data_IF_497689136360
#
_entry.id   IF_497689136360
#
_cell.length_a   1.000
_cell.length_b   1.000
_cell.length_c   1.000
_cell.angle_alpha   90.00
_cell.angle_beta   90.00
_cell.angle_gamma   90.00
#
_symmetry.space_group_name_H-M   'P 1'
#
loop_
_entity.id
_entity.type
_entity.pdbx_description
1 polymer ?
#
# COMPACT_ATOMS: atom_id res chain seq x y z
N UNK A 1 24.89 34.07 41.30
CA UNK A 1 25.26 35.16 42.34
C UNK A 1 24.41 35.22 43.27
N UNK A 2 24.55 34.86 44.79
CA UNK A 2 22.79 35.04 45.42
C UNK A 2 23.19 36.50 45.83
N UNK A 3 22.74 37.44 46.01
CA UNK A 3 22.56 38.52 46.57
C UNK A 3 22.10 38.60 47.80
N UNK A 4 22.56 39.08 48.78
CA UNK A 4 22.47 39.68 50.09
C UNK A 4 20.76 40.14 50.27
N UNK A 5 20.67 39.63 51.35
CA UNK A 5 18.83 40.02 51.86
C UNK A 5 18.16 41.13 52.21
N UNK A 6 17.91 42.20 51.29
CA UNK A 6 17.46 42.76 51.76
C UNK A 6 16.09 43.39 52.73
N UNK A 7 16.73 43.27 53.95
CA UNK A 7 15.90 43.39 55.59
C UNK A 7 15.59 45.01 55.46
N UNK A 8 14.48 45.21 56.83
CA UNK A 8 14.40 46.75 57.22
C UNK A 8 14.98 47.04 58.17
N UNK A 9 15.27 48.08 57.68
CA UNK A 9 16.68 49.40 58.69
C UNK A 9 15.78 49.22 60.13
N UNK A 10 14.55 48.78 60.82
CA UNK A 10 14.96 48.84 61.75
C UNK A 10 15.70 47.13 62.38
N UNK A 11 15.53 45.82 61.19
CA UNK A 11 16.19 44.79 61.49
C UNK A 11 17.75 45.24 61.53
N UNK A 12 18.50 46.25 60.59
CA UNK A 12 19.78 46.39 60.52
C UNK A 12 20.35 46.87 62.13
N UNK A 13 19.76 47.85 62.79
CA UNK A 13 20.12 47.72 63.82
C UNK A 13 20.26 46.48 65.33
N UNK A 14 19.88 45.55 64.56
CA UNK A 14 19.89 44.57 66.07
C UNK A 14 20.54 43.06 65.37
N UNK A 15 20.49 42.76 63.86
CA UNK A 15 21.34 41.88 63.17
C UNK A 15 22.50 42.41 61.62
N UNK A 16 23.52 42.14 62.20
CA UNK A 16 24.39 41.98 61.34
C UNK A 16 23.92 41.29 59.99
N UNK A 17 23.97 42.24 58.54
CA UNK A 17 23.24 41.95 57.29
C UNK A 17 24.91 41.36 57.04
N UNK A 18 25.37 40.25 56.01
CA UNK A 18 26.37 39.09 55.75
C UNK A 18 26.58 40.47 54.51
N UNK A 19 27.96 39.43 54.24
CA UNK A 19 28.92 39.86 53.41
C UNK A 19 28.19 39.11 52.10
N UNK A 20 28.64 40.30 50.49
CA UNK A 20 28.00 39.59 49.52
C UNK A 20 28.93 37.90 49.28
N UNK A 21 28.35 36.92 49.41
CA UNK A 21 29.15 35.73 49.29
C UNK A 21 29.86 35.14 48.31
N UNK A 22 30.73 34.72 48.53
CA UNK A 22 31.88 34.17 47.57
C UNK A 22 31.12 33.67 45.98
N UNK A 23 31.86 33.71 44.80
CA UNK A 23 31.24 32.58 43.64
C UNK A 23 32.07 31.78 43.22
N UNK A 24 32.07 30.43 43.46
CA UNK A 24 30.76 29.43 44.44
C UNK A 24 30.85 30.19 45.85
N UNK A 25 29.68 30.35 46.19
CA UNK A 25 29.81 30.35 47.78
C UNK A 25 31.09 29.15 48.64
N UNK A 26 31.41 30.00 49.69
CA UNK A 26 32.18 28.45 50.32
C UNK A 26 31.38 28.15 51.36
N UNK A 27 31.78 27.39 52.40
CA UNK A 27 31.03 26.79 53.45
C UNK A 27 31.12 28.05 54.68
N UNK A 28 31.87 29.20 54.60
CA UNK A 28 31.87 30.05 55.79
C UNK A 28 30.91 30.96 55.15
N UNK A 29 31.07 31.48 53.82
CA UNK A 29 29.48 31.83 53.46
C UNK A 29 28.14 31.27 54.04
N UNK A 30 27.93 29.88 54.03
CA UNK A 30 26.93 29.04 54.24
C UNK A 30 26.64 29.22 56.03
N UNK A 31 27.56 28.69 56.55
CA UNK A 31 27.89 29.40 57.84
C UNK A 31 27.48 30.53 58.33
N UNK A 32 27.50 31.74 57.83
CA UNK A 32 27.32 32.75 58.03
C UNK A 32 25.76 33.30 57.50
N UNK A 33 24.98 32.22 56.49
CA UNK A 33 23.79 32.81 56.23
C UNK A 33 23.25 31.98 57.17
N UNK A 34 22.89 30.83 57.83
CA UNK A 34 22.41 30.05 59.13
C UNK A 34 22.65 31.00 60.27
N UNK A 35 23.68 31.52 60.37
CA UNK A 35 23.88 31.96 61.26
C UNK A 35 23.12 33.44 61.59
N UNK A 36 22.76 34.17 60.67
CA UNK A 36 22.24 35.60 60.21
C UNK A 36 20.98 35.32 60.01
N UNK A 37 20.19 34.02 59.46
CA UNK A 37 18.81 33.63 59.67
C UNK A 37 17.94 33.15 61.30
N UNK A 38 19.27 32.42 61.96
CA UNK A 38 18.70 31.90 62.94
C UNK A 38 18.69 33.68 64.23
N UNK A 39 19.89 34.35 63.90
CA UNK A 39 20.36 35.73 64.54
C UNK A 39 18.83 36.39 64.12
N UNK A 40 17.81 36.72 63.42
CA UNK A 40 16.70 37.02 62.88
C UNK A 40 15.39 36.55 63.54
N UNK A 41 15.64 34.99 63.52
CA UNK A 41 14.78 34.45 63.86
C UNK A 41 14.62 34.91 66.17
N UNK A 42 15.84 34.47 66.54
CA UNK A 42 15.52 34.99 68.01
C UNK A 42 15.60 36.66 68.37
N UNK A 43 15.70 37.07 67.15
CA UNK A 43 15.63 39.12 67.72
C UNK A 43 13.83 38.61 67.64
N UNK A 44 13.65 38.12 66.70
CA UNK A 44 11.60 38.35 65.92
C UNK A 44 11.21 37.79 67.52
N UNK A 45 11.81 36.50 68.33
CA UNK A 45 11.05 36.20 69.36
C UNK A 45 11.78 37.08 70.98
N UNK A 46 12.39 37.64 70.69
CA UNK A 46 12.82 38.85 71.55
C UNK A 46 12.55 39.48 71.75
N UNK A 47 11.54 39.94 70.86
CA UNK A 47 10.25 41.08 70.43
C UNK A 47 11.12 42.50 69.71
N UNK A 48 12.14 42.17 69.45
CA UNK A 48 12.88 43.50 69.00
C UNK A 48 13.06 43.93 67.53
N UNK A 49 12.54 42.65 66.90
CA UNK A 49 12.01 42.81 65.26
C UNK A 49 10.60 42.29 65.30
N UNK A 50 9.85 43.42 64.66
CA UNK A 50 8.48 42.81 64.60
C UNK A 50 8.11 42.19 63.19
N UNK A 51 8.67 42.67 62.34
CA UNK A 51 8.98 41.98 60.95
C UNK A 51 8.89 40.89 60.28
N UNK A 52 8.08 40.19 60.45
CA UNK A 52 7.92 38.65 59.76
C UNK A 52 9.01 38.70 58.48
N UNK A 53 8.67 38.99 57.50
CA UNK A 53 9.35 39.36 56.02
C UNK A 53 10.07 39.29 56.30
N UNK A 54 11.26 39.90 57.20
CA UNK A 54 12.84 40.15 57.01
C UNK A 54 13.19 38.68 57.50
N UNK A 55 12.51 37.91 58.33
CA UNK A 55 12.74 36.43 58.79
C UNK A 55 12.74 35.29 57.57
N UNK A 56 11.89 35.67 56.96
CA UNK A 56 11.70 34.40 55.76
C UNK A 56 13.11 34.88 54.74
N UNK A 57 12.92 36.47 54.44
CA UNK A 57 14.17 36.57 53.85
C UNK A 57 15.28 36.02 54.45
N UNK A 58 15.99 35.98 55.25
CA UNK A 58 16.77 35.37 55.72
C UNK A 58 16.92 33.85 55.64
N UNK A 59 15.99 33.29 56.25
CA UNK A 59 15.54 31.72 55.61
C UNK A 59 15.52 31.30 54.24
N UNK A 60 15.38 32.51 53.41
CA UNK A 60 15.37 32.14 51.71
C UNK A 60 16.51 32.25 51.26
N UNK A 61 17.56 32.87 52.08
CA UNK A 61 18.88 33.33 51.58
C UNK A 61 20.12 31.91 51.97
N UNK A 62 19.19 31.59 53.26
CA UNK A 62 19.87 30.43 53.82
C UNK A 62 19.82 29.07 52.99
N UNK A 63 18.40 28.80 52.49
CA UNK A 63 18.44 27.75 51.50
C UNK A 63 18.93 27.82 50.00
N UNK A 64 18.74 29.12 49.90
CA UNK A 64 19.68 29.68 48.53
C UNK A 64 21.26 28.94 48.49
N UNK A 65 22.10 29.39 49.50
CA UNK A 65 23.28 29.39 49.80
C UNK A 65 23.31 27.39 49.76
N UNK A 66 22.77 27.00 50.39
CA UNK A 66 23.03 25.75 50.74
C UNK A 66 22.28 25.07 49.05
N UNK A 67 21.52 25.36 48.55
CA UNK A 67 20.98 24.86 46.84
C UNK A 67 22.63 25.00 45.99
N UNK A 68 23.51 26.08 46.19
CA UNK A 68 24.43 26.47 45.45
C UNK A 68 25.40 25.29 45.80
N UNK A 69 25.48 24.20 46.64
CA UNK A 69 26.51 23.74 47.16
C UNK A 69 25.98 22.23 46.37
N UNK A 70 25.00 22.10 46.06
CA UNK A 70 24.45 20.48 45.69
C UNK A 70 24.87 20.75 44.07
N UNK A 71 24.90 21.60 43.68
CA UNK A 71 24.58 22.02 42.40
C UNK A 71 23.24 22.78 41.80
N UNK A 72 22.53 22.96 42.77
CA UNK A 72 20.84 23.22 42.51
C UNK A 72 20.24 22.00 42.44
N UNK A 73 20.33 21.00 42.65
CA UNK A 73 19.05 19.75 42.52
C UNK A 73 19.51 18.45 43.60
N UNK A 74 18.35 18.01 44.25
CA UNK A 74 18.99 17.13 45.38
C UNK A 74 18.81 16.10 44.33
N UNK A 75 19.73 14.89 45.49
CA UNK A 75 20.42 13.93 45.02
C UNK A 75 19.18 12.65 44.72
N UNK A 76 18.45 12.85 44.66
CA UNK A 76 17.64 12.06 44.08
C UNK A 76 16.55 12.33 42.74
N UNK A 77 16.68 13.38 42.73
CA UNK A 77 15.51 13.99 41.48
C UNK A 77 16.57 13.26 39.86
N UNK A 78 17.22 13.28 39.97
CA UNK A 78 18.09 12.64 38.82
C UNK A 78 17.21 11.23 38.51
N UNK A 79 17.27 10.22 39.67
CA UNK A 79 16.57 9.09 39.48
C UNK A 79 15.64 8.62 39.49
N UNK A 80 14.62 9.86 40.06
CA UNK A 80 13.16 10.33 40.05
C UNK A 80 12.77 10.35 38.62
N UNK A 81 13.46 11.51 37.96
CA UNK A 81 13.30 11.75 36.35
C UNK A 81 13.87 10.10 35.82
N UNK A 82 14.58 10.07 35.62
CA UNK A 82 14.74 8.79 34.70
C UNK A 82 14.02 8.01 35.22
N UNK A 83 13.64 7.73 36.03
CA UNK A 83 12.26 6.42 36.44
C UNK A 83 10.90 6.84 35.47
N UNK A 84 10.58 8.24 35.98
CA UNK A 84 9.33 8.74 35.25
C UNK A 84 9.58 8.30 33.48
N UNK A 85 10.73 9.11 32.95
CA UNK A 85 11.09 9.09 31.41
C UNK A 85 10.72 7.69 30.86
N UNK A 86 11.54 6.52 31.88
CA UNK A 86 11.54 5.64 31.47
C UNK A 86 10.24 4.74 31.47
N UNK A 87 9.69 5.24 32.40
CA UNK A 87 8.39 4.47 32.54
C UNK A 87 7.28 5.13 31.12
N UNK A 88 7.22 6.20 30.92
CA UNK A 88 7.03 7.11 29.72
C UNK A 88 7.31 6.28 28.16
N UNK A 89 8.55 6.23 28.33
CA UNK A 89 9.41 5.37 26.90
C UNK A 89 8.96 3.89 26.59
N UNK A 90 8.90 3.44 28.17
CA UNK A 90 9.23 1.91 27.68
C UNK A 90 7.59 1.35 27.03
N UNK A 91 6.66 1.92 26.99
CA UNK A 91 5.41 1.78 26.06
C UNK A 91 5.82 2.26 24.65
N UNK A 92 6.11 3.09 24.15
CA UNK A 92 6.61 3.65 23.21
C UNK A 92 7.92 2.44 22.27
N UNK A 93 8.70 1.93 23.32
CA UNK A 93 9.53 1.04 22.81
C UNK A 93 8.90 -0.49 22.43
N UNK A 94 7.82 -0.76 23.52
CA UNK A 94 7.17 -2.38 22.96
C UNK A 94 6.56 -1.72 21.58
N UNK A 95 5.60 -0.80 21.56
CA UNK A 95 4.66 -0.43 20.36
C UNK A 95 5.92 -0.51 19.32
N UNK A 96 6.68 -0.10 19.54
CA UNK A 96 8.00 -0.16 18.23
C UNK A 96 8.36 -1.37 17.54
N UNK A 97 8.42 -2.73 19.04
CA UNK A 97 8.74 -3.71 18.15
C UNK A 97 7.72 -4.30 18.14
N UNK A 98 6.01 -4.32 18.27
CA UNK A 98 4.94 -4.32 17.71
C UNK A 98 4.73 -4.02 16.15
N UNK A 99 5.03 -2.90 16.09
CA UNK A 99 5.12 -2.36 14.55
C UNK A 99 6.44 -2.82 13.87
N UNK A 100 7.76 -3.64 14.25
CA UNK A 100 8.48 -4.46 13.63
C UNK A 100 7.87 -5.75 13.48
N UNK A 101 7.55 -6.00 14.06
CA UNK A 101 6.90 -7.48 13.98
C UNK A 101 5.70 -7.56 12.90
N UNK A 102 4.92 -6.44 12.62
CA UNK A 102 3.54 -6.22 11.93
C UNK A 102 4.37 -5.94 10.49
N UNK A 103 5.33 -5.27 10.45
CA UNK A 103 6.01 -5.21 9.20
C UNK A 103 7.19 -6.18 8.60
N UNK A 104 7.30 -7.16 9.15
CA UNK A 104 7.96 -8.23 8.87
C UNK A 104 6.99 -9.25 8.63
N UNK A 105 5.51 -9.39 9.00
CA UNK A 105 4.76 -10.06 8.74
C UNK A 105 3.98 -9.77 7.30
N UNK A 106 3.91 -8.35 7.45
CA UNK A 106 3.21 -8.07 5.88
C UNK A 106 4.27 -8.11 5.02
N UNK A 107 5.68 -8.17 4.79
CA UNK A 107 6.65 -8.40 3.85
C UNK A 107 6.67 -10.15 3.85
N UNK A 108 6.76 -10.54 4.77
CA UNK A 108 6.23 -12.66 4.31
C UNK A 108 4.95 -12.63 3.76
N UNK A 109 3.45 -11.66 3.46
CA UNK A 109 2.64 -11.35 2.93
C UNK A 109 2.65 -11.34 1.76
N UNK A 110 3.06 -10.10 1.12
CA UNK A 110 3.38 -9.94 0.20
C UNK A 110 4.37 -10.81 -0.41
N UNK A 111 5.19 -11.27 -0.15
CA UNK A 111 5.69 -12.65 -1.07
C UNK A 111 5.22 -13.71 -1.13
N UNK A 112 4.08 -13.87 -0.45
CA UNK A 112 2.80 -14.87 -0.72
C UNK A 112 2.18 -14.49 -1.86
N UNK A 113 1.59 -13.49 -2.18
CA UNK A 113 0.62 -12.66 -2.84
C UNK A 113 1.74 -12.76 -4.26
N UNK A 114 3.06 -12.25 -4.31
CA UNK A 114 3.85 -12.21 -5.52
C UNK A 114 4.16 -13.73 -6.03
N UNK A 115 3.74 -14.77 -5.45
CA UNK A 115 3.56 -15.90 -5.67
C UNK A 115 2.76 -15.94 -6.28
N UNK A 116 1.36 -16.23 -5.31
CA UNK A 116 -0.02 -16.27 -6.53
C UNK A 116 -0.44 -15.44 -7.53
N UNK A 117 -0.23 -14.50 -7.64
CA UNK A 117 0.37 -13.57 -9.05
C UNK A 117 0.83 -14.64 -9.82
N UNK A 118 1.91 -14.70 -9.75
CA UNK A 118 2.56 -15.54 -11.20
C UNK A 118 1.90 -16.27 -11.24
N UNK A 119 1.26 -17.73 -10.45
CA UNK A 119 0.40 -18.86 -10.28
C UNK A 119 -0.83 -18.49 -11.65
N UNK A 120 -1.33 -17.91 -10.71
CA UNK A 120 -2.64 -16.82 -11.70
C UNK A 120 -2.49 -16.33 -13.02
N UNK A 121 -0.92 -16.01 -13.16
CA UNK A 121 0.15 -15.63 -14.70
C UNK A 121 -0.23 -16.66 -15.48
N UNK A 122 0.13 -17.56 -14.73
CA UNK A 122 0.19 -19.47 -16.06
C UNK A 122 -1.24 -19.93 -16.11
N UNK A 123 -1.90 -19.83 -15.65
CA UNK A 123 -3.35 -20.40 -15.18
C UNK A 123 -4.71 -19.34 -16.42
N UNK A 124 -4.10 -18.15 -16.48
CA UNK A 124 -4.65 -17.18 -17.84
C UNK A 124 -3.86 -17.85 -18.81
N UNK A 125 -2.80 -18.09 -19.21
CA UNK A 125 -2.38 -18.15 -20.22
C UNK A 125 -2.81 -19.65 -20.59
N UNK A 126 -3.06 -20.50 -19.68
CA UNK A 126 -3.67 -21.84 -20.04
C UNK A 126 -4.86 -21.77 -20.76
N UNK A 127 -5.71 -20.99 -19.82
CA UNK A 127 -7.31 -20.46 -20.16
C UNK A 127 -7.20 -20.03 -21.73
N UNK A 128 -6.13 -19.08 -21.85
CA UNK A 128 -6.58 -18.51 -23.25
C UNK A 128 -6.21 -19.37 -24.15
N UNK A 129 -5.38 -20.31 -24.37
CA UNK A 129 -4.74 -21.71 -25.06
C UNK A 129 -6.53 -22.00 -25.62
N UNK A 130 -6.71 -22.83 -24.09
CA UNK A 130 -7.98 -23.89 -24.09
C UNK A 130 -9.26 -22.80 -24.84
N UNK A 131 -9.70 -21.66 -24.65
CA UNK A 131 -10.56 -20.82 -25.26
C UNK A 131 -10.46 -20.86 -26.99
N UNK A 132 -8.88 -20.86 -27.42
CA UNK A 132 -8.75 -20.77 -28.90
C UNK A 132 -8.53 -22.10 -29.65
N UNK A 133 -8.72 -23.17 -28.56
CA UNK A 133 -8.56 -24.71 -29.36
C UNK A 133 -10.02 -24.88 -28.84
N UNK A 134 -10.93 -24.54 -28.05
CA UNK A 134 -12.48 -24.50 -28.28
C UNK A 134 -12.83 -24.05 -29.18
N UNK A 135 -12.46 -22.68 -29.49
CA UNK A 135 -12.89 -21.68 -30.75
C UNK A 135 -12.94 -22.70 -31.93
N UNK A 136 -11.66 -23.50 -32.55
CA UNK A 136 -11.24 -24.00 -33.37
C UNK A 136 -11.90 -25.12 -33.49
N UNK A 137 -12.27 -26.34 -32.34
CA UNK A 137 -13.32 -26.98 -32.21
C UNK A 137 -14.71 -26.77 -32.56
N UNK A 138 -15.08 -25.61 -32.28
CA UNK A 138 -16.56 -24.59 -32.41
C UNK A 138 -17.03 -24.68 -34.14
N UNK A 139 -16.26 -24.24 -34.40
CA UNK A 139 -16.04 -23.69 -35.85
C UNK A 139 -16.18 -24.95 -36.87
N UNK A 140 -15.17 -25.91 -37.02
CA UNK A 140 -14.93 -27.52 -37.21
C UNK A 140 -16.43 -28.70 -37.17
N UNK A 141 -17.14 -28.21 -35.59
CA UNK A 141 -17.95 -28.84 -35.51
C UNK A 141 -19.57 -27.94 -36.23
N UNK A 142 -19.52 -26.78 -36.41
CA UNK A 142 -20.41 -25.97 -37.01
C UNK A 142 -20.46 -26.38 -38.48
N UNK A 143 -19.25 -26.69 -39.15
CA UNK A 143 -18.58 -27.16 -40.49
C UNK A 143 -19.12 -28.20 -40.66
N UNK A 144 -18.56 -29.31 -40.04
CA UNK A 144 -19.18 -30.57 -40.39
C UNK A 144 -20.84 -30.93 -40.29
N UNK A 145 -21.44 -30.01 -39.07
CA UNK A 145 -22.98 -30.46 -38.96
C UNK A 145 -23.62 -29.68 -40.23
N UNK A 146 -22.98 -28.51 -41.00
CA UNK A 146 -23.86 -27.73 -41.92
C UNK A 146 -23.36 -28.72 -43.30
N UNK A 147 -22.25 -29.58 -43.56
CA UNK A 147 -21.86 -30.46 -44.83
C UNK A 147 -22.59 -32.11 -44.12
N UNK A 148 -22.69 -32.14 -43.48
CA UNK A 148 -23.68 -33.39 -42.93
C UNK A 148 -25.29 -33.22 -43.63
N UNK A 149 -25.78 -32.13 -42.83
CA UNK A 149 -27.08 -31.23 -43.05
C UNK A 149 -27.47 -31.16 -44.84
N UNK A 150 -26.32 -30.46 -45.58
CA UNK A 150 -26.30 -30.65 -46.77
C UNK A 150 -26.88 -31.59 -47.83
N UNK A 151 -25.55 -33.04 -47.27
CA UNK A 151 -25.47 -34.02 -47.82
C UNK A 151 -26.85 -35.11 -47.80
N UNK A 152 -27.72 -34.69 -46.36
CA UNK A 152 -28.88 -35.36 -46.54
C UNK A 152 -30.26 -34.94 -47.05
N UNK A 153 -30.35 -33.68 -47.52
CA UNK A 153 -31.07 -32.78 -48.16
C UNK A 153 -31.74 -33.47 -49.36
N UNK A 154 -30.72 -33.72 -50.55
CA UNK A 154 -31.27 -34.85 -51.09
C UNK A 154 -30.77 -33.81 -52.47
N UNK A 155 -31.44 -33.94 -54.07
CA UNK A 155 -31.14 -33.62 -55.08
C UNK A 155 -32.61 -32.64 -55.30
N UNK A 156 -32.25 -31.53 -55.74
CA UNK A 156 -33.81 -30.95 -55.98
C UNK A 156 -33.89 -29.34 -56.01
N UNK A 157 -35.08 -28.25 -56.81
CA UNK A 157 -34.73 -27.08 -56.53
C UNK A 157 -35.68 -26.59 -55.16
N UNK A 158 -36.10 -27.22 -54.66
CA UNK A 158 -36.47 -26.82 -53.00
C UNK A 158 -35.43 -27.66 -51.84
N UNK A 159 -34.65 -27.58 -52.28
CA UNK A 159 -33.24 -28.35 -51.32
C UNK A 159 -32.37 -26.55 -50.83
N UNK A 160 -33.17 -26.56 -50.08
CA UNK A 160 -31.99 -25.19 -48.92
C UNK A 160 -30.57 -25.86 -48.22
N UNK A 161 -29.51 -25.24 -48.64
CA UNK A 161 -28.51 -25.69 -48.36
C UNK A 161 -27.97 -24.58 -46.99
N UNK A 162 -27.45 -25.46 -46.54
CA UNK A 162 -26.58 -24.42 -44.81
C UNK A 162 -25.47 -24.10 -45.15
N UNK A 163 -25.19 -22.82 -44.87
CA UNK A 163 -24.13 -22.10 -45.28
C UNK A 163 -22.74 -22.79 -44.81
N UNK A 164 -21.89 -23.20 -45.35
CA UNK A 164 -20.59 -24.19 -44.77
C UNK A 164 -19.61 -23.19 -44.66
N UNK A 165 -18.90 -22.96 -43.08
CA UNK A 165 -17.55 -21.88 -43.18
C UNK A 165 -16.67 -22.39 -43.66
N UNK A 166 -15.68 -21.64 -44.24
CA UNK A 166 -14.24 -22.03 -44.36
C UNK A 166 -13.56 -22.93 -43.43
N UNK A 167 -12.45 -23.92 -44.03
CA UNK A 167 -11.65 -24.43 -43.70
C UNK A 167 -10.94 -24.00 -41.98
N UNK A 168 -10.86 -23.18 -42.09
CA UNK A 168 -9.89 -21.67 -40.80
C UNK A 168 -11.42 -21.66 -40.10
N UNK A 169 -12.91 -21.72 -39.94
CA UNK A 169 -13.71 -21.39 -39.43
C UNK A 169 -14.61 -20.52 -39.94
N UNK A 170 -14.13 -19.50 -40.97
CA UNK A 170 -14.51 -18.10 -41.25
C UNK A 170 -15.67 -18.43 -41.80
N UNK A 171 -16.86 -17.23 -41.55
CA UNK A 171 -18.11 -17.49 -42.28
C UNK A 171 -17.96 -16.63 -43.70
N UNK A 172 -17.95 -16.90 -44.96
CA UNK A 172 -17.92 -16.85 -46.59
C UNK A 172 -18.71 -15.40 -46.84
N UNK A 173 -20.14 -15.11 -45.84
CA UNK A 173 -20.60 -14.01 -45.87
C UNK A 173 -20.76 -13.13 -45.07
N UNK A 174 -20.07 -13.66 -44.01
CA UNK A 174 -19.14 -12.29 -43.53
C UNK A 174 -17.68 -11.60 -43.97
N UNK A 175 -17.40 -10.21 -44.01
CA UNK A 175 -16.44 -9.31 -43.90
C UNK A 175 -14.96 -10.23 -43.24
N UNK A 176 -14.15 -10.75 -43.83
CA UNK A 176 -13.92 -9.24 -45.00
C UNK A 176 -14.49 -10.40 -46.72
N UNK A 177 -15.14 -11.58 -46.72
CA UNK A 177 -15.18 -11.74 -47.53
C UNK A 177 -16.67 -11.95 -48.86
N UNK A 178 -17.69 -11.66 -47.89
CA UNK A 178 -19.16 -11.08 -48.20
C UNK A 178 -19.20 -11.76 -49.83
N UNK A 179 -19.62 -12.93 -49.71
CA UNK A 179 -19.81 -13.58 -50.79
C UNK A 179 -21.20 -14.03 -50.90
N UNK A 180 -21.60 -14.44 -52.25
CA UNK A 180 -22.73 -14.69 -52.43
C UNK A 180 -23.25 -15.97 -51.65
N UNK A 181 -24.88 -16.35 -50.93
CA UNK A 181 -25.12 -17.35 -50.46
C UNK A 181 -25.11 -18.55 -51.43
N UNK A 182 -24.73 -19.62 -50.84
CA UNK A 182 -25.12 -20.80 -51.57
C UNK A 182 -25.99 -21.44 -51.15
N UNK A 183 -27.59 -21.17 -51.36
CA UNK A 183 -28.75 -21.88 -50.85
C UNK A 183 -28.82 -23.24 -51.77
N UNK A 184 -28.64 -22.87 -52.54
CA UNK A 184 -28.82 -24.07 -54.11
C UNK A 184 -27.63 -24.35 -54.54
N UNK A 185 -27.19 -25.86 -55.26
CA UNK A 185 -26.54 -26.26 -55.55
C UNK A 185 -26.23 -25.33 -57.32
N UNK A 186 -27.82 -24.99 -57.65
CA UNK A 186 -27.42 -23.66 -58.90
C UNK A 186 -27.08 -23.03 -58.67
N UNK A 187 -26.71 -22.27 -57.54
CA UNK A 187 -25.97 -21.46 -57.10
C UNK A 187 -24.35 -20.99 -57.44
N UNK A 188 -23.84 -22.08 -56.89
CA UNK A 188 -22.55 -22.30 -57.50
C UNK A 188 -22.26 -22.46 -58.93
N UNK A 189 -23.20 -22.63 -59.94
CA UNK A 189 -22.84 -22.54 -61.27
C UNK A 189 -23.19 -21.19 -61.90
N UNK A 190 -23.64 -20.25 -61.13
CA UNK A 190 -23.99 -18.77 -61.53
C UNK A 190 -22.92 -17.87 -60.82
N UNK A 191 -22.21 -18.34 -59.80
CA UNK A 191 -21.44 -17.79 -59.50
C UNK A 191 -20.21 -17.25 -60.52
N UNK A 192 -19.97 -15.53 -60.57
CA UNK A 192 -18.42 -14.96 -61.11
C UNK A 192 -17.61 -15.72 -60.76
N UNK A 193 -16.48 -15.92 -61.64
CA UNK A 193 -15.45 -16.15 -61.83
C UNK A 193 -14.34 -16.01 -60.08
N UNK A 194 -14.45 -14.38 -59.90
CA UNK A 194 -13.98 -14.20 -58.91
C UNK A 194 -14.47 -14.53 -57.82
N UNK A 195 -16.02 -14.65 -57.42
CA UNK A 195 -16.27 -15.26 -56.09
C UNK A 195 -16.26 -17.00 -55.81
N UNK A 196 -16.21 -17.36 -57.22
CA UNK A 196 -15.37 -19.20 -57.06
C UNK A 196 -14.03 -19.20 -56.80
N UNK A 197 -13.36 -18.46 -56.83
CA UNK A 197 -11.57 -18.07 -56.91
C UNK A 197 -12.04 -18.11 -55.19
N UNK A 198 -12.79 -17.39 -54.99
CA UNK A 198 -13.05 -16.50 -53.35
C UNK A 198 -13.07 -18.26 -52.28
N UNK A 199 -13.91 -18.54 -52.78
CA UNK A 199 -14.44 -19.71 -52.25
C UNK A 199 -13.77 -21.02 -51.97
N UNK A 200 -13.11 -21.00 -53.30
CA UNK A 200 -12.44 -22.50 -53.35
C UNK A 200 -10.66 -21.75 -52.79
N UNK A 201 -10.85 -20.52 -52.67
CA UNK A 201 -9.41 -20.18 -51.93
C UNK A 201 -9.81 -20.43 -50.27
N UNK A 202 -10.95 -20.01 -49.69
CA UNK A 202 -11.57 -20.12 -48.65
C UNK A 202 -11.98 -22.01 -48.14
N UNK A 203 -12.45 -22.78 -49.28
CA UNK A 203 -12.14 -24.42 -48.76
C UNK A 203 -10.91 -25.12 -49.19
N UNK A 204 -9.64 -24.65 -50.12
CA UNK A 204 -9.06 -25.19 -50.24
C UNK A 204 -8.01 -24.79 -49.97
N UNK A 205 -7.38 -24.18 -48.78
CA UNK A 205 -6.58 -23.05 -48.39
C UNK A 205 -4.93 -23.49 -49.22
N UNK A 206 -4.09 -23.00 -49.73
CA UNK A 206 -2.85 -23.23 -50.70
C UNK A 206 -3.19 -24.09 -51.51
N UNK A 207 -4.07 -24.76 -52.24
CA UNK A 207 -4.02 -25.49 -53.14
C UNK A 207 -5.50 -25.26 -54.33
N UNK A 208 -5.33 -23.73 -54.98
CA UNK A 208 -6.22 -23.88 -55.46
C UNK A 208 -6.84 -24.79 -56.80
N UNK A 209 -8.00 -25.23 -57.03
CA UNK A 209 -8.17 -26.35 -58.07
C UNK A 209 -8.24 -25.68 -59.33
N UNK A 210 -8.14 -26.21 -60.47
CA UNK A 210 -8.21 -26.05 -62.07
C UNK A 210 -9.41 -25.10 -62.09
N UNK A 211 -9.42 -23.93 -62.87
CA UNK A 211 -10.42 -23.64 -63.25
C UNK A 211 -11.91 -24.71 -63.45
N UNK A 212 -11.38 -25.44 -64.52
CA UNK A 212 -12.55 -26.29 -65.09
C UNK A 212 -13.05 -27.11 -64.02
N UNK A 213 -12.61 -27.47 -62.82
CA UNK A 213 -13.08 -28.37 -61.61
C UNK A 213 -13.49 -27.43 -60.39
N UNK A 214 -13.13 -26.18 -60.27
CA UNK A 214 -14.15 -25.45 -59.45
C UNK A 214 -15.66 -25.35 -58.63
N UNK A 215 -16.47 -25.61 -59.84
CA UNK A 215 -17.59 -25.68 -59.43
C UNK A 215 -17.98 -27.05 -59.11
N UNK A 216 -17.31 -27.88 -58.92
CA UNK A 216 -17.76 -29.47 -58.80
C UNK A 216 -16.91 -29.40 -57.53
N UNK A 217 -16.23 -28.99 -57.52
CA UNK A 217 -14.95 -28.74 -56.12
C UNK A 217 -15.77 -27.99 -54.83
N UNK A 218 -16.50 -26.39 -55.32
CA UNK A 218 -17.42 -25.71 -54.34
C UNK A 218 -18.51 -26.91 -53.68
N UNK A 219 -18.85 -27.66 -54.85
CA UNK A 219 -19.96 -28.40 -54.61
C UNK A 219 -19.77 -29.47 -53.79
N UNK A 220 -18.76 -30.44 -53.87
CA UNK A 220 -18.00 -31.32 -52.58
C UNK A 220 -17.87 -30.79 -51.08
N UNK A 221 -17.08 -29.42 -51.63
CA UNK A 221 -16.65 -29.08 -50.14
C UNK A 221 -17.80 -28.26 -49.17
N UNK A 222 -19.26 -28.21 -49.94
CA UNK A 222 -20.39 -27.84 -49.22
C UNK A 222 -21.33 -29.19 -48.71
N UNK A 223 -20.79 -30.57 -49.25
CA UNK A 223 -21.58 -31.49 -49.23
C UNK A 223 -23.00 -31.59 -50.03
N UNK A 224 -22.95 -30.94 -51.23
CA UNK A 224 -23.89 -31.08 -52.16
C UNK A 224 -22.97 -31.54 -53.35
N UNK A 225 -24.69 -32.96 -53.70
CA UNK A 225 -24.24 -33.72 -54.71
C UNK A 225 -24.11 -32.73 -56.53
N UNK A 226 -23.91 -33.23 -57.22
CA UNK A 226 -23.84 -32.66 -58.90
C UNK A 226 -24.91 -33.06 -59.52
#
# INVERSE_FOLDING_TARGET
MVDVPNISPASVKYVNVPKIPTNPPTFEDITTAISFSNHLFNELVQGHITNHEDVVKGALYREKLLATQSGGEPTWFAAAIARELEAKFQPLADNLKVVEASVNALKQDMKAIGQDVKVMGKEVKAIKKEVEDLKKGQAQIRRIAAITFNKTCGTGPLVVLQVVPFTNGEDPLSDPYNLPQLVHPGNVAQLSTAHRDQYCKGYYPGRLPPAATRTAAILTAIGASV
#
